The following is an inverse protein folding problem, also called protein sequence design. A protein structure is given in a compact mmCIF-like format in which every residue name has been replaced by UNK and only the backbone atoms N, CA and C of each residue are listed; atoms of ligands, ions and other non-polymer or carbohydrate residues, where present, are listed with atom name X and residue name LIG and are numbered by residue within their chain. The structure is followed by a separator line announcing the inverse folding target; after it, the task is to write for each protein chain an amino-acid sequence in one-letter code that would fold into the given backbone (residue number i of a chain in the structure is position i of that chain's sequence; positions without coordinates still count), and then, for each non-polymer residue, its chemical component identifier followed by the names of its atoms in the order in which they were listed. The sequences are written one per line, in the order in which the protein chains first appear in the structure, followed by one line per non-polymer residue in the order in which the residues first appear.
data_IF_555031112668
#
_entry.id   IF_555031112668
#
_cell.length_a   1.000
_cell.length_b   1.000
_cell.length_c   1.000
_cell.angle_alpha   90.00
_cell.angle_beta   90.00
_cell.angle_gamma   90.00
#
_symmetry.space_group_name_H-M   'P 1'
#
loop_
_entity.id
_entity.type
_entity.pdbx_description
1 polymer ?
#
# COMPACT_ATOMS: atom_id res chain seq x y z
N UNK A 1 -15.91 -21.64 -3.00
CA UNK A 1 -14.57 -21.98 -2.46
C UNK A 1 -14.66 -22.72 -1.42
N UNK A 2 -14.08 -24.16 -1.70
CA UNK A 2 -13.38 -24.52 -0.56
C UNK A 2 -12.79 -24.05 0.38
N UNK A 3 -12.88 -24.78 2.03
CA UNK A 3 -12.12 -24.32 2.84
C UNK A 3 -10.73 -23.93 2.41
N UNK A 4 -9.74 -24.95 1.93
CA UNK A 4 -8.61 -24.87 1.39
C UNK A 4 -8.11 -24.26 0.55
N UNK A 5 -9.32 -23.61 -0.49
CA UNK A 5 -9.53 -22.39 -1.56
C UNK A 5 -9.25 -21.31 -0.85
N UNK A 6 -9.89 -21.25 0.04
CA UNK A 6 -10.62 -19.89 0.54
C UNK A 6 -8.85 -19.51 1.43
N UNK A 7 -8.23 -20.32 2.07
CA UNK A 7 -6.70 -19.72 2.84
C UNK A 7 -6.06 -20.02 2.03
N UNK A 8 -5.93 -20.68 0.85
CA UNK A 8 -4.84 -19.82 0.30
C UNK A 8 -4.85 -18.81 -0.66
N UNK A 9 -6.64 -18.50 -1.28
CA UNK A 9 -6.73 -17.10 -1.59
C UNK A 9 -6.45 -16.10 -0.41
N UNK A 10 -6.88 -16.25 0.50
CA UNK A 10 -6.55 -15.11 1.66
C UNK A 10 -4.84 -14.88 2.06
N UNK A 11 -4.56 -16.42 1.93
CA UNK A 11 -2.52 -16.08 2.13
C UNK A 11 -2.03 -15.46 1.03
N UNK A 12 -2.66 -15.25 -0.03
CA UNK A 12 -2.18 -14.89 -1.44
C UNK A 12 -2.07 -13.43 -1.55
N UNK A 13 -3.31 -12.98 -1.36
CA UNK A 13 -3.64 -11.42 -0.86
C UNK A 13 -2.84 -10.92 0.37
N UNK A 14 -2.90 -11.24 1.52
CA UNK A 14 -1.92 -11.26 2.18
C UNK A 14 -0.46 -10.98 2.23
N UNK A 15 0.25 -11.90 1.22
CA UNK A 15 1.12 -11.67 0.27
C UNK A 15 1.64 -10.69 -0.58
N UNK A 16 0.51 -10.10 -1.27
CA UNK A 16 0.07 -9.08 -2.36
C UNK A 16 0.85 -7.51 -1.25
N UNK A 17 -0.29 -7.43 -0.64
CA UNK A 17 -0.34 -6.22 0.54
C UNK A 17 1.08 -5.90 1.03
N UNK A 18 1.28 -7.20 1.94
CA UNK A 18 2.52 -7.04 2.61
C UNK A 18 3.86 -6.50 1.87
N UNK A 19 4.13 -7.25 0.30
CA UNK A 19 4.97 -6.70 -0.25
C UNK A 19 5.07 -5.42 -0.85
N UNK A 20 3.61 -4.42 -1.25
CA UNK A 20 3.20 -3.50 -1.95
C UNK A 20 3.30 -2.80 -0.58
N UNK A 21 3.20 -2.89 0.70
CA UNK A 21 3.51 -2.16 1.97
C UNK A 21 4.88 -1.90 1.92
N UNK A 22 5.45 -2.58 2.06
CA UNK A 22 7.24 -2.57 2.00
C UNK A 22 7.31 -1.97 0.94
N UNK A 23 6.78 -2.07 -0.26
CA UNK A 23 7.78 -1.32 -1.45
C UNK A 23 7.37 0.45 -1.26
N UNK A 24 6.02 0.71 -0.89
CA UNK A 24 5.52 2.20 -0.61
C UNK A 24 6.32 2.78 0.30
N UNK A 25 6.62 1.91 1.36
CA UNK A 25 7.68 2.47 2.23
C UNK A 25 8.62 2.69 2.14
N UNK A 26 9.79 1.93 1.39
CA UNK A 26 10.91 2.28 0.69
C UNK A 26 10.99 3.55 -0.22
N UNK A 27 9.75 3.78 -0.77
CA UNK A 27 9.30 4.86 -2.02
C UNK A 27 9.35 6.13 -0.97
N UNK A 28 8.42 6.32 -0.08
CA UNK A 28 8.42 7.07 0.70
C UNK A 28 9.77 7.34 1.49
N UNK A 29 9.94 6.76 2.13
CA UNK A 29 11.39 6.97 2.77
C UNK A 29 12.67 7.52 1.73
N UNK A 30 12.61 7.21 0.38
CA UNK A 30 13.20 7.56 -1.03
C UNK A 30 13.22 8.89 -1.36
N UNK A 31 11.34 9.70 -1.16
CA UNK A 31 11.28 11.19 -1.31
C UNK A 31 12.28 11.81 -0.71
N UNK A 32 12.26 11.56 1.36
CA UNK A 32 12.50 12.02 1.94
C UNK A 32 14.32 12.47 1.73
N UNK A 33 14.98 11.34 1.69
CA UNK A 33 16.34 11.49 1.12
C UNK A 33 16.66 12.59 0.46
N UNK A 34 15.58 13.29 -0.97
CA UNK A 34 15.79 14.14 -1.81
C UNK A 34 15.19 15.20 -1.11
N UNK A 35 14.07 15.45 -0.60
CA UNK A 35 13.32 16.78 -0.33
C UNK A 35 12.87 16.03 1.18
N UNK A 36 13.18 17.07 2.12
CA UNK A 36 13.02 17.30 3.55
C UNK A 36 11.60 17.91 3.80
N UNK A 37 10.69 18.24 2.95
CA UNK A 37 9.76 18.56 3.37
C UNK A 37 8.49 17.74 3.65
N UNK A 38 7.28 18.31 4.87
CA UNK A 38 5.71 17.60 4.66
C UNK A 38 5.59 16.96 3.13
N UNK A 39 5.11 16.04 3.38
CA UNK A 39 4.59 14.88 1.96
C UNK A 39 3.21 14.23 2.05
N UNK A 40 2.72 14.56 1.14
CA UNK A 40 1.53 14.16 0.50
C UNK A 40 1.65 12.34 0.42
N UNK A 41 0.66 12.06 0.78
CA UNK A 41 0.43 10.17 0.38
C UNK A 41 -0.67 10.12 -0.16
N UNK A 42 -0.72 9.04 -0.81
CA UNK A 42 -2.48 8.49 -1.10
C UNK A 42 -2.18 7.15 -1.37
N UNK A 43 -2.45 6.59 -1.16
CA UNK A 43 -2.73 4.79 -1.19
C UNK A 43 -4.18 4.60 -1.94
N UNK A 44 -3.87 4.27 -2.85
CA UNK A 44 -5.49 3.61 -3.68
C UNK A 44 -5.22 2.25 -4.16
N UNK A 45 -6.86 1.66 -3.94
CA UNK A 45 -6.37 0.30 -4.11
C UNK A 45 -7.48 0.39 -4.80
N UNK A 46 -7.47 -0.82 -6.24
CA UNK A 46 -8.03 -1.01 -7.99
C UNK A 46 -8.19 -2.59 -7.73
N UNK A 47 -9.50 -2.71 -8.39
CA UNK A 47 -9.57 -3.98 -8.46
C UNK A 47 -10.43 -3.86 -9.51
N UNK A 48 -9.67 -4.91 -10.58
CA UNK A 48 -10.65 -5.00 -12.15
C UNK A 48 -10.79 -3.31 -12.70
N UNK A 49 -9.60 -2.88 -12.29
CA UNK A 49 -9.79 -1.16 -13.20
C UNK A 49 -10.52 -0.60 -12.50
N UNK A 50 -11.21 -1.18 -11.48
CA UNK A 50 -12.32 0.24 -11.03
C UNK A 50 -11.64 0.34 -8.97
N UNK A 51 -11.47 2.11 -8.89
CA UNK A 51 -11.23 2.47 -8.03
C UNK A 51 -11.91 2.08 -6.92
N UNK A 52 -11.90 1.47 -6.06
CA UNK A 52 -12.34 0.76 -4.57
C UNK A 52 -12.59 1.78 -3.32
N UNK A 53 -10.88 2.16 -3.35
CA UNK A 53 -10.49 3.45 -1.85
C UNK A 53 -9.59 4.12 -1.96
N UNK A 54 -9.43 5.47 -1.33
CA UNK A 54 -8.50 6.01 -1.28
C UNK A 54 -8.14 6.41 -0.17
N UNK A 55 -6.84 6.07 0.41
CA UNK A 55 -6.64 6.66 2.19
C UNK A 55 -5.36 7.66 1.52
N UNK A 56 -6.25 9.22 2.00
CA UNK A 56 -4.99 10.25 2.23
C UNK A 56 -4.03 10.56 3.40
N UNK A 57 -3.03 10.34 3.66
CA UNK A 57 -2.28 11.15 4.83
C UNK A 57 -1.29 12.06 4.56
N UNK A 58 -1.27 13.07 5.37
CA UNK A 58 0.26 13.94 5.06
C UNK A 58 1.30 13.50 6.55
N UNK A 59 2.25 13.45 5.75
CA UNK A 59 3.16 12.85 6.36
C UNK A 59 4.07 14.07 7.17
N UNK A 60 4.31 14.64 8.71
CA UNK A 60 4.90 15.89 8.30
C UNK A 60 6.19 15.07 9.10
N UNK A 61 7.06 16.13 8.75
CA UNK A 61 8.73 16.53 9.33
C UNK A 61 8.63 17.15 10.45
N UNK A 62 8.61 16.52 12.01
CA UNK A 62 8.72 17.26 13.04
C UNK A 62 10.13 17.50 13.39
#
# INVERSE_FOLDING_TARGET
MNEKQKENFNLQVRKILKQFGVKSHQLIEKRFTVDKSDCQVALTLEVDNKKIETLEYNIKID
#
